data_IF_293622721681
#
_entry.id   IF_293622721681
#
_cell.length_a   1.000
_cell.length_b   1.000
_cell.length_c   1.000
_cell.angle_alpha   90.00
_cell.angle_beta   90.00
_cell.angle_gamma   90.00
#
_symmetry.space_group_name_H-M   'P 1'
#
loop_
_entity.id
_entity.type
_entity.pdbx_description
1 polymer ?
#
# COMPACT_ATOMS: atom_id res chain seq x y z
N UNK A 1 5.48 3.45 -50.58
CA UNK A 1 6.98 3.71 -50.32
C UNK A 1 7.42 2.78 -49.07
N UNK A 2 7.94 1.40 -49.52
CA UNK A 2 9.38 1.07 -50.22
C UNK A 2 10.07 1.28 -48.41
N UNK A 3 11.04 0.02 -47.67
CA UNK A 3 10.74 -1.36 -48.02
C UNK A 3 11.39 -2.09 -46.84
N UNK A 4 11.23 -2.81 -46.20
CA UNK A 4 11.70 -3.90 -45.03
C UNK A 4 13.82 -4.48 -45.22
N UNK A 5 14.12 -4.85 -44.25
CA UNK A 5 15.39 -5.78 -44.61
C UNK A 5 15.10 -6.45 -43.36
N UNK A 6 15.62 -7.16 -43.75
CA UNK A 6 16.20 -8.78 -42.61
C UNK A 6 17.17 -8.88 -42.63
N UNK A 7 17.69 -9.55 -41.29
CA UNK A 7 18.55 -11.41 -41.23
C UNK A 7 20.03 -11.41 -41.60
N UNK A 8 20.74 -12.39 -40.47
CA UNK A 8 21.55 -13.00 -40.34
C UNK A 8 23.19 -12.53 -40.58
N UNK A 9 24.19 -13.08 -39.63
CA UNK A 9 25.11 -14.37 -40.10
C UNK A 9 26.03 -13.83 -38.42
N UNK A 10 26.16 -15.24 -37.29
CA UNK A 10 27.43 -16.43 -37.99
C UNK A 10 28.70 -15.83 -37.44
N UNK A 11 29.05 -16.41 -36.54
CA UNK A 11 30.90 -16.31 -36.52
C UNK A 11 30.64 -17.56 -35.04
N UNK A 12 31.86 -18.29 -34.71
CA UNK A 12 32.34 -19.65 -34.15
C UNK A 12 33.82 -18.60 -33.80
N UNK A 13 34.19 -18.86 -32.80
CA UNK A 13 35.55 -19.63 -32.25
C UNK A 13 35.93 -20.09 -30.76
N UNK A 14 36.01 -20.86 -30.19
CA UNK A 14 36.64 -21.41 -28.93
C UNK A 14 37.68 -21.45 -28.86
N UNK A 15 38.62 -21.66 -27.39
CA UNK A 15 38.43 -22.60 -26.47
C UNK A 15 39.81 -22.00 -25.40
N UNK A 16 40.40 -22.49 -24.05
CA UNK A 16 39.33 -23.09 -22.79
C UNK A 16 39.19 -22.80 -21.61
N UNK A 17 38.38 -23.64 -20.45
CA UNK A 17 38.71 -23.83 -19.57
C UNK A 17 39.86 -24.27 -18.54
N UNK A 18 39.73 -23.90 -17.01
CA UNK A 18 39.54 -24.73 -16.33
C UNK A 18 38.18 -24.14 -15.02
N UNK A 19 36.92 -25.18 -14.91
CA UNK A 19 36.76 -25.86 -14.42
C UNK A 19 37.47 -25.83 -12.57
N UNK A 20 36.54 -25.54 -11.67
CA UNK A 20 36.46 -25.46 -10.02
C UNK A 20 35.26 -26.41 -10.09
N UNK A 21 34.66 -27.32 -9.18
CA UNK A 21 34.11 -28.44 -9.08
C UNK A 21 32.77 -27.61 -8.43
N UNK A 22 31.39 -28.88 -8.64
CA UNK A 22 30.00 -28.81 -7.95
C UNK A 22 30.75 -29.39 -6.84
N UNK A 23 29.44 -28.20 -5.58
CA UNK A 23 29.65 -28.74 -4.25
C UNK A 23 28.42 -30.35 -4.34
N UNK A 24 28.76 -31.34 -3.67
CA UNK A 24 27.65 -32.16 -3.83
C UNK A 24 26.62 -31.56 -2.66
N UNK A 25 24.91 -32.18 -2.42
CA UNK A 25 23.90 -31.98 -1.35
C UNK A 25 24.15 -32.54 -0.08
N UNK A 26 24.08 -32.50 0.56
CA UNK A 26 23.58 -33.37 2.20
C UNK A 26 22.25 -33.48 2.04
N UNK A 27 22.03 -34.81 1.93
CA UNK A 27 20.82 -35.42 3.04
C UNK A 27 19.65 -35.20 3.12
N UNK A 28 18.63 -35.39 2.49
CA UNK A 28 17.31 -35.33 3.09
C UNK A 28 17.16 -36.36 4.35
N UNK A 29 16.06 -36.04 5.28
CA UNK A 29 15.54 -36.77 6.25
C UNK A 29 14.24 -36.72 6.14
N UNK A 30 13.16 -37.73 6.26
CA UNK A 30 12.44 -38.28 5.45
C UNK A 30 10.92 -37.82 5.62
N UNK A 31 9.53 -37.96 5.20
CA UNK A 31 8.46 -37.70 5.13
C UNK A 31 7.88 -38.31 6.37
N UNK A 32 6.74 -37.50 6.65
CA UNK A 32 5.24 -37.95 7.30
C UNK A 32 4.54 -36.44 7.45
N UNK A 33 3.34 -37.14 7.15
CA UNK A 33 1.94 -36.17 6.56
C UNK A 33 1.60 -35.78 8.17
N UNK A 34 0.35 -35.39 8.25
CA UNK A 34 -0.01 -34.12 8.25
C UNK A 34 -1.04 -33.46 9.44
N UNK A 35 -0.39 -32.69 10.69
CA UNK A 35 -1.34 -32.25 11.47
C UNK A 35 -0.57 -30.76 11.98
N UNK A 36 -1.81 -29.94 11.86
CA UNK A 36 -1.64 -28.36 12.52
C UNK A 36 -0.45 -27.94 12.99
N UNK A 37 -0.57 -26.40 11.99
CA UNK A 37 0.32 -26.11 12.98
C UNK A 37 0.04 -24.41 12.52
N UNK A 38 -0.99 -23.94 13.52
CA UNK A 38 -0.99 -22.41 13.76
C UNK A 38 0.05 -21.46 13.60
N UNK A 39 0.08 -20.39 13.44
CA UNK A 39 0.88 -19.45 13.30
C UNK A 39 1.08 -18.59 14.48
N UNK A 40 2.25 -19.34 15.81
CA UNK A 40 2.60 -18.43 16.59
C UNK A 40 3.01 -16.97 16.04
N UNK A 41 2.53 -15.90 16.35
CA UNK A 41 3.37 -14.94 16.01
C UNK A 41 4.18 -14.61 18.03
N UNK A 42 5.32 -14.86 17.48
CA UNK A 42 6.25 -14.35 18.76
C UNK A 42 6.18 -12.80 19.21
N UNK A 43 5.43 -12.07 20.44
CA UNK A 43 5.52 -11.05 20.56
C UNK A 43 6.74 -10.94 21.95
N UNK A 44 7.76 -10.66 21.34
CA UNK A 44 8.74 -10.10 22.41
C UNK A 44 8.42 -9.31 23.42
N UNK A 45 8.16 -8.93 24.14
CA UNK A 45 8.03 -8.10 25.16
C UNK A 45 9.37 -8.15 26.30
N UNK A 46 10.08 -6.81 25.21
CA UNK A 46 11.20 -6.52 26.76
C UNK A 46 11.11 -5.87 27.44
N UNK A 47 11.11 -5.78 29.27
CA UNK A 47 10.83 -5.30 30.25
C UNK A 47 11.85 -4.67 30.22
N UNK A 48 11.90 -3.20 30.11
CA UNK A 48 12.92 -2.53 30.46
C UNK A 48 12.35 -1.34 31.58
N UNK A 49 12.89 -1.67 33.21
CA UNK A 49 13.39 -1.30 34.53
C UNK A 49 13.66 0.27 34.06
N UNK A 50 12.25 1.24 35.04
CA UNK A 50 12.96 2.40 35.59
C UNK A 50 14.06 3.62 34.80
N UNK A 51 12.90 4.63 34.18
CA UNK A 51 13.62 5.88 34.33
C UNK A 51 12.57 6.59 33.28
N UNK A 52 12.00 7.77 33.93
CA UNK A 52 10.78 8.54 33.67
C UNK A 52 11.47 9.65 33.14
N UNK A 53 11.12 9.56 31.89
CA UNK A 53 11.49 10.81 30.92
C UNK A 53 9.79 10.67 30.56
N UNK A 54 9.36 12.01 30.43
CA UNK A 54 7.91 12.53 30.42
C UNK A 54 7.89 12.65 28.78
N UNK A 55 7.37 11.58 28.28
CA UNK A 55 6.47 11.88 27.10
C UNK A 55 5.20 12.37 27.05
N UNK A 56 5.55 13.67 26.43
CA UNK A 56 3.88 14.10 25.79
C UNK A 56 3.41 13.46 24.79
N UNK A 57 3.05 12.43 25.01
CA UNK A 57 1.94 11.66 23.95
C UNK A 57 0.80 12.50 23.60
N UNK A 58 1.00 13.49 22.57
CA UNK A 58 -0.62 14.13 21.68
C UNK A 58 -1.26 12.82 21.28
N UNK A 59 -2.12 11.93 21.53
CA UNK A 59 -2.79 10.95 21.28
C UNK A 59 -3.86 11.72 19.80
N UNK A 60 -3.44 11.05 18.53
CA UNK A 60 -3.87 11.07 17.48
C UNK A 60 -2.76 10.76 16.01
N UNK A 61 -3.10 9.75 15.67
CA UNK A 61 -2.29 9.75 14.11
C UNK A 61 -1.30 8.29 14.43
N UNK A 62 -1.23 7.48 13.58
CA UNK A 62 -0.35 6.43 13.66
C UNK A 62 1.06 7.34 13.32
N UNK A 63 1.57 7.26 14.73
CA UNK A 63 2.88 7.93 15.01
C UNK A 63 4.12 6.96 14.49
N UNK A 64 4.78 6.70 13.21
CA UNK A 64 5.75 6.09 13.31
C UNK A 64 7.03 6.17 14.20
N UNK A 65 6.67 5.28 14.87
CA UNK A 65 7.98 5.01 16.16
C UNK A 65 9.76 5.31 15.62
N UNK A 66 10.20 6.36 15.53
CA UNK A 66 11.29 6.47 15.02
C UNK A 66 12.30 6.16 16.13
N UNK A 67 12.47 5.11 17.04
CA UNK A 67 12.83 4.98 18.14
C UNK A 67 14.28 4.79 18.06
N UNK A 68 15.34 5.91 18.66
CA UNK A 68 16.94 5.68 18.72
C UNK A 68 17.87 4.74 17.90
N UNK A 69 17.80 4.61 16.95
CA UNK A 69 18.50 4.10 15.98
C UNK A 69 18.74 2.40 15.58
N UNK A 70 18.38 1.56 16.62
CA UNK A 70 18.59 0.15 16.26
C UNK A 70 17.57 -1.02 15.78
N UNK A 71 16.40 -0.02 15.94
CA UNK A 71 15.21 -1.15 15.35
C UNK A 71 15.12 -0.89 14.09
N UNK A 72 15.20 0.26 13.33
CA UNK A 72 15.41 -0.14 12.26
C UNK A 72 16.29 -0.63 10.71
N UNK A 73 17.14 -0.20 11.33
CA UNK A 73 18.97 -0.78 10.88
C UNK A 73 18.71 -2.98 11.10
N UNK A 74 18.08 -2.86 11.98
CA UNK A 74 17.58 -4.22 12.43
C UNK A 74 16.78 -4.78 11.36
N UNK A 75 15.65 -4.33 11.47
CA UNK A 75 14.62 -4.52 10.47
C UNK A 75 15.36 -5.00 9.10
N UNK A 76 15.53 -3.72 8.34
CA UNK A 76 16.55 -4.02 7.01
C UNK A 76 17.41 -5.20 6.96
N UNK A 77 18.28 -5.68 7.89
CA UNK A 77 18.94 -6.80 8.07
C UNK A 77 19.05 -7.80 7.58
N UNK A 78 17.61 -7.88 8.55
CA UNK A 78 16.67 -9.23 8.57
C UNK A 78 15.76 -9.43 7.10
N UNK A 79 15.70 -8.08 6.81
CA UNK A 79 14.39 -8.24 5.27
C UNK A 79 15.35 -8.47 4.62
N UNK A 80 16.83 -7.92 4.46
CA UNK A 80 18.37 -8.46 3.41
C UNK A 80 18.35 -9.91 3.33
N UNK A 81 18.46 -10.27 4.80
CA UNK A 81 18.75 -11.88 4.87
C UNK A 81 17.80 -12.76 4.42
N UNK A 82 16.42 -11.74 4.41
CA UNK A 82 15.57 -13.41 3.74
C UNK A 82 15.00 -12.84 2.88
N UNK A 83 15.86 -12.02 2.43
CA UNK A 83 15.16 -11.34 0.38
C UNK A 83 13.76 -10.83 0.51
N UNK A 84 13.37 -10.57 1.56
CA UNK A 84 11.42 -9.59 1.54
C UNK A 84 11.53 -8.12 1.70
N UNK A 85 10.37 -8.22 1.18
CA UNK A 85 9.94 -6.58 1.25
C UNK A 85 10.24 -5.79 2.57
N UNK A 86 10.65 -4.46 2.41
CA UNK A 86 9.49 -3.71 3.43
C UNK A 86 8.76 -2.76 3.51
N UNK A 87 7.24 -3.05 4.88
CA UNK A 87 6.33 -2.12 3.73
C UNK A 87 6.82 -0.59 4.78
N UNK A 88 7.24 0.19 5.13
CA UNK A 88 6.85 1.63 5.72
C UNK A 88 6.25 2.70 5.42
N UNK A 89 5.01 2.73 7.11
CA UNK A 89 4.92 4.39 6.40
C UNK A 89 5.56 5.59 7.07
N UNK A 90 6.01 6.44 5.79
CA UNK A 90 7.17 7.37 6.02
C UNK A 90 6.87 8.20 4.64
N UNK A 91 6.63 9.16 4.68
CA UNK A 91 7.07 10.75 4.10
C UNK A 91 5.40 10.77 3.98
N UNK A 92 4.54 11.02 4.76
CA UNK A 92 3.10 10.70 5.45
C UNK A 92 2.68 12.28 5.46
N UNK A 93 3.02 12.51 6.41
CA UNK A 93 2.56 13.91 6.85
C UNK A 93 3.79 14.84 7.48
N UNK A 94 3.19 16.05 7.38
CA UNK A 94 4.05 17.56 7.81
C UNK A 94 4.88 16.82 9.76
N UNK A 95 3.49 16.44 10.25
CA UNK A 95 4.07 16.47 11.43
C UNK A 95 5.24 14.97 11.77
N UNK A 96 5.35 13.94 10.46
CA UNK A 96 6.17 13.41 10.65
C UNK A 96 7.75 14.12 10.23
N UNK A 97 7.69 14.50 9.18
CA UNK A 97 8.56 15.75 8.96
C UNK A 97 9.22 16.47 10.51
N UNK A 98 8.44 17.43 10.68
CA UNK A 98 8.86 17.85 11.66
C UNK A 98 9.40 17.14 12.39
N UNK A 99 8.90 16.15 13.19
CA UNK A 99 9.10 15.35 14.16
C UNK A 99 10.65 14.80 14.17
N UNK A 100 11.28 14.42 12.66
CA UNK A 100 12.29 13.23 11.86
C UNK A 100 13.15 14.92 11.83
N UNK A 101 13.37 16.42 11.39
CA UNK A 101 13.50 17.49 11.67
C UNK A 101 14.10 17.54 13.15
N UNK A 102 13.44 17.80 13.67
CA UNK A 102 13.61 17.73 15.48
C UNK A 102 14.65 16.93 16.03
N UNK A 103 14.20 15.24 15.91
CA UNK A 103 15.02 14.35 16.24
C UNK A 103 16.30 13.84 16.15
N UNK A 104 16.60 14.31 14.63
CA UNK A 104 17.44 13.94 13.80
C UNK A 104 18.31 14.79 12.79
N UNK A 105 17.82 15.88 12.97
CA UNK A 105 18.22 17.36 12.66
C UNK A 105 18.23 16.99 10.46
N UNK A 106 17.46 16.22 10.03
CA UNK A 106 17.28 15.80 8.90
C UNK A 106 16.02 15.71 8.02
N UNK A 107 15.56 15.52 7.17
CA UNK A 107 14.51 15.52 6.33
C UNK A 107 13.98 13.53 6.55
N UNK A 108 12.86 12.80 6.15
CA UNK A 108 12.57 11.62 6.01
C UNK A 108 13.59 10.55 5.20
N UNK A 109 13.64 11.09 4.04
CA UNK A 109 14.36 10.46 2.82
C UNK A 109 15.43 10.60 3.11
N UNK A 110 16.13 11.75 3.04
CA UNK A 110 17.74 11.71 3.74
C UNK A 110 17.91 10.66 5.09
N UNK A 111 16.98 10.51 6.32
CA UNK A 111 17.25 9.57 7.30
C UNK A 111 16.86 8.09 6.58
N UNK A 112 15.93 7.61 5.61
CA UNK A 112 16.08 6.58 4.84
C UNK A 112 17.12 6.05 4.40
N UNK A 113 17.66 7.04 3.72
CA UNK A 113 19.29 7.24 3.09
C UNK A 113 20.49 6.73 3.77
N UNK A 114 20.72 7.33 5.02
CA UNK A 114 21.27 7.32 6.22
C UNK A 114 21.19 5.67 6.57
N UNK A 115 20.04 5.00 6.74
CA UNK A 115 19.55 3.98 7.61
C UNK A 115 19.96 3.02 6.47
N UNK A 116 20.17 3.05 4.79
CA UNK A 116 20.30 2.22 4.16
C UNK A 116 18.73 1.53 3.72
N UNK A 117 17.61 1.53 4.29
CA UNK A 117 16.40 1.48 3.74
C UNK A 117 15.91 1.68 2.31
N UNK A 118 16.76 2.62 1.76
CA UNK A 118 16.11 3.27 0.81
C UNK A 118 16.81 2.52 -0.68
N UNK A 119 16.14 1.47 -0.73
CA UNK A 119 16.32 0.61 -1.96
C UNK A 119 15.02 -0.28 -2.64
N UNK A 120 14.85 -0.89 -3.55
CA UNK A 120 13.94 -1.60 -4.09
C UNK A 120 13.05 -2.62 -3.21
N UNK A 121 13.65 -2.92 -2.26
CA UNK A 121 12.96 -3.49 -0.91
C UNK A 121 11.44 -2.85 -0.54
N UNK A 122 11.80 -1.52 -0.34
CA UNK A 122 11.02 -0.28 0.60
C UNK A 122 9.95 0.11 -0.02
N UNK A 123 8.65 -0.49 0.15
CA UNK A 123 7.38 0.00 -0.10
C UNK A 123 7.01 1.18 0.70
N UNK A 124 6.59 2.60 0.43
CA UNK A 124 6.43 3.59 0.95
C UNK A 124 4.57 3.84 0.90
N UNK A 125 3.89 3.77 1.43
CA UNK A 125 2.62 3.56 1.63
C UNK A 125 2.41 5.60 1.80
N UNK A 126 1.33 6.11 1.33
CA UNK A 126 1.44 7.72 0.97
C UNK A 126 2.46 8.02 0.13
N UNK A 127 3.85 8.29 0.58
CA UNK A 127 4.57 9.15 0.18
C UNK A 127 3.90 10.66 -0.65
N UNK A 128 3.13 11.58 0.44
CA UNK A 128 2.96 12.16 0.26
C UNK A 128 3.62 13.78 0.56
N UNK A 129 4.50 13.53 1.80
CA UNK A 129 5.65 14.33 1.94
C UNK A 129 6.49 14.73 1.07
N UNK A 130 7.07 14.91 0.02
CA UNK A 130 8.30 15.17 -0.71
C UNK A 130 8.61 16.68 -0.51
N UNK A 131 9.77 17.33 -1.11
CA UNK A 131 10.39 18.52 -1.42
C UNK A 131 9.14 19.16 -2.04
N UNK A 132 8.37 18.82 -3.50
CA UNK A 132 7.43 18.87 -3.48
C UNK A 132 6.05 19.32 -3.10
N UNK A 133 6.43 18.82 -2.03
CA UNK A 133 4.92 19.53 -0.84
C UNK A 133 5.10 21.02 -0.30
N UNK A 134 3.58 21.31 -0.98
CA UNK A 134 3.27 23.11 -0.55
C UNK A 134 4.15 23.40 0.21
N UNK A 135 4.12 22.87 1.32
CA UNK A 135 4.30 23.72 2.64
C UNK A 135 5.97 22.97 2.71
N UNK A 136 6.81 22.27 1.88
CA UNK A 136 7.58 22.42 1.81
C UNK A 136 8.78 23.28 1.03
N UNK A 137 9.02 22.49 0.18
CA UNK A 137 9.38 23.69 -1.00
C UNK A 137 8.61 23.82 -2.14
N UNK A 138 7.34 23.43 -2.17
CA UNK A 138 6.25 23.61 -3.51
C UNK A 138 6.64 22.91 -4.90
N UNK A 139 7.77 22.53 -5.10
CA UNK A 139 8.10 22.12 -6.35
C UNK A 139 9.16 20.44 -6.10
N UNK A 140 9.59 20.14 -6.94
CA UNK A 140 10.49 19.13 -6.63
C UNK A 140 11.79 19.49 -7.08
N UNK A 141 12.73 18.94 -5.88
CA UNK A 141 14.34 19.60 -6.30
C UNK A 141 15.37 18.26 -5.87
N UNK A 142 14.65 17.11 -6.05
CA UNK A 142 15.34 15.93 -6.36
C UNK A 142 15.18 14.75 -5.54
N UNK A 143 13.82 15.11 -4.60
CA UNK A 143 13.54 14.07 -3.80
C UNK A 143 12.73 12.86 -4.73
N UNK A 144 12.07 13.08 -6.20
CA UNK A 144 11.74 11.98 -6.72
C UNK A 144 12.81 11.52 -7.59
N UNK A 145 14.02 12.36 -7.97
CA UNK A 145 15.05 11.02 -8.70
C UNK A 145 15.53 10.66 -7.46
N UNK A 146 15.78 11.22 -6.63
CA UNK A 146 16.31 9.67 -5.31
C UNK A 146 15.43 8.84 -4.92
N UNK A 147 14.11 8.65 -5.11
CA UNK A 147 13.45 8.02 -4.57
C UNK A 147 13.39 6.86 -6.39
N UNK A 148 13.18 7.23 -7.38
CA UNK A 148 13.46 6.73 -8.58
C UNK A 148 15.00 5.78 -8.87
N UNK A 149 15.74 6.57 -8.35
CA UNK A 149 16.92 6.11 -8.91
C UNK A 149 17.32 5.14 -7.48
N UNK A 150 16.72 5.02 -6.23
CA UNK A 150 16.37 3.90 -5.17
C UNK A 150 15.73 2.75 -5.26
N UNK A 151 15.10 2.84 -6.76
CA UNK A 151 14.58 1.78 -6.59
C UNK A 151 12.71 1.63 -5.90
N UNK A 152 12.51 2.31 -5.24
CA UNK A 152 11.53 2.43 -4.56
C UNK A 152 9.82 1.77 -5.01
N UNK A 153 9.38 1.49 -4.30
CA UNK A 153 7.68 1.51 -4.78
C UNK A 153 6.78 2.88 -4.03
N UNK A 154 5.75 3.73 -4.62
CA UNK A 154 5.17 4.27 -3.64
C UNK A 154 3.69 3.46 -3.72
N UNK A 155 3.36 3.42 -2.69
CA UNK A 155 1.59 2.84 -2.42
C UNK A 155 0.82 4.00 -2.35
N UNK A 156 0.42 4.49 -3.34
CA UNK A 156 -0.78 5.66 -3.36
C UNK A 156 -2.20 5.10 -2.22
N UNK A 157 -2.31 5.74 -1.74
CA UNK A 157 -3.82 5.56 -0.83
C UNK A 157 -5.04 6.73 -1.11
N UNK A 158 -5.36 7.12 -2.67
CA UNK A 158 -6.39 7.95 -2.13
C UNK A 158 -7.75 8.46 -1.57
N UNK A 159 -8.59 7.14 -0.94
CA UNK A 159 -9.60 7.37 -0.06
C UNK A 159 -8.64 7.81 1.15
N UNK A 160 -7.70 7.37 2.02
CA UNK A 160 -7.52 7.29 2.85
C UNK A 160 -6.95 8.80 2.91
N UNK A 161 -6.25 9.05 1.99
CA UNK A 161 -5.48 10.54 2.33
C UNK A 161 -6.32 11.71 2.41
N UNK A 162 -7.18 11.48 0.99
CA UNK A 162 -8.19 12.61 1.34
C UNK A 162 -9.44 12.81 2.68
N UNK A 163 -9.79 11.55 3.25
CA UNK A 163 -10.58 11.57 4.59
C UNK A 163 -9.44 12.55 5.49
N UNK A 164 -7.93 12.29 5.55
CA UNK A 164 -7.30 13.10 6.43
C UNK A 164 -7.26 14.76 5.80
N UNK A 165 -7.89 15.46 4.34
CA UNK A 165 -7.55 16.46 4.02
C UNK A 165 -6.27 16.24 3.41
N UNK A 166 -5.37 15.25 2.56
CA UNK A 166 -4.59 15.13 2.37
C UNK A 166 -4.49 14.94 1.10
N UNK A 167 -3.44 14.90 0.08
CA UNK A 167 -3.43 14.66 -1.31
C UNK A 167 -1.65 14.30 -1.72
N UNK A 168 -1.54 13.17 -2.46
CA UNK A 168 -0.27 13.04 -3.78
C UNK A 168 -0.20 14.42 -4.10
N UNK A 169 0.82 15.23 -4.13
CA UNK A 169 1.20 16.40 -4.61
C UNK A 169 1.98 15.75 -5.93
N UNK A 170 1.02 15.99 -7.12
CA UNK A 170 0.90 15.17 -8.46
C UNK A 170 1.28 13.64 -8.93
N UNK A 171 0.29 12.58 -8.78
CA UNK A 171 0.74 11.12 -9.20
C UNK A 171 1.49 11.31 -10.51
N UNK A 172 1.00 12.38 -11.53
CA UNK A 172 2.08 12.24 -12.59
C UNK A 172 3.46 12.72 -12.92
N UNK A 173 3.94 13.51 -11.86
CA UNK A 173 5.37 13.96 -11.09
C UNK A 173 6.06 12.65 -10.87
N UNK A 174 5.30 11.61 -9.99
CA UNK A 174 5.72 10.61 -9.53
C UNK A 174 5.90 9.58 -10.79
N UNK A 175 5.51 9.43 -11.54
CA UNK A 175 5.50 8.71 -12.44
C UNK A 175 6.13 8.95 -13.51
N UNK A 176 6.79 9.85 -14.12
CA UNK A 176 7.32 10.38 -15.05
C UNK A 176 8.88 10.38 -14.21
N UNK A 177 8.86 10.59 -13.15
CA UNK A 177 10.49 10.12 -12.75
C UNK A 177 10.46 9.07 -12.63
N UNK A 178 9.87 7.74 -13.00
CA UNK A 178 9.86 6.75 -12.82
C UNK A 178 9.65 5.64 -11.56
N UNK A 179 8.90 6.16 -10.77
CA UNK A 179 8.58 5.80 -9.43
C UNK A 179 7.54 4.94 -9.90
N UNK A 180 8.00 3.56 -9.27
CA UNK A 180 7.11 2.49 -9.07
C UNK A 180 5.82 2.63 -8.64
N UNK A 181 4.41 2.73 -8.91
CA UNK A 181 3.28 3.45 -8.34
C UNK A 181 2.35 2.26 -8.01
N UNK A 182 1.96 2.36 -7.06
CA UNK A 182 0.91 0.67 -6.68
C UNK A 182 -0.21 1.93 -5.84
N UNK A 183 -1.39 0.91 -5.85
CA UNK A 183 -2.50 1.59 -4.96
C UNK A 183 -2.90 0.84 -3.67
N UNK A 184 -3.55 1.65 -2.90
CA UNK A 184 -3.58 0.83 -1.25
C UNK A 184 -4.41 1.36 -1.29
N UNK A 185 -5.18 0.28 0.12
CA UNK A 185 -6.75 0.92 0.34
C UNK A 185 -6.38 1.77 1.99
N UNK A 186 -4.95 1.30 2.66
CA UNK A 186 -4.72 1.66 3.84
C UNK A 186 -5.99 0.98 5.03
N UNK A 187 -7.16 1.34 4.72
CA UNK A 187 -8.44 1.26 6.19
C UNK A 187 -9.45 0.64 5.33
N UNK A 188 -10.28 0.57 5.85
CA UNK A 188 -11.87 -0.63 5.85
C UNK A 188 -13.09 0.57 5.18
N UNK A 189 -13.43 0.69 4.61
CA UNK A 189 -13.40 -0.38 3.83
C UNK A 189 -12.74 -0.24 2.81
N UNK A 190 -12.00 -1.11 2.16
CA UNK A 190 -11.46 -1.60 1.21
C UNK A 190 -12.20 -1.45 0.12
N UNK A 191 -11.99 -0.52 -0.89
CA UNK A 191 -12.43 -0.42 -2.26
C UNK A 191 -11.38 0.01 -3.14
N UNK A 192 -10.49 -0.62 -3.75
CA UNK A 192 -9.59 -0.32 -4.72
C UNK A 192 -10.15 0.70 -5.97
N UNK A 193 -11.61 0.42 -6.06
CA UNK A 193 -12.27 1.22 -7.20
C UNK A 193 -12.53 2.51 -7.16
N UNK A 194 -12.97 2.82 -6.39
CA UNK A 194 -13.25 4.47 -5.49
C UNK A 194 -12.15 4.81 -5.06
N UNK A 195 -10.68 4.06 -4.74
CA UNK A 195 -9.53 4.63 -4.81
C UNK A 195 -9.09 5.15 -6.06
N UNK A 196 -8.99 4.32 -7.32
CA UNK A 196 -8.85 4.50 -8.91
C UNK A 196 -9.91 6.05 -9.00
N UNK A 197 -10.94 5.84 -8.81
CA UNK A 197 -11.87 7.06 -9.23
C UNK A 197 -11.71 8.46 -8.38
N UNK A 198 -11.61 8.40 -7.00
CA UNK A 198 -10.94 9.48 -6.12
C UNK A 198 -9.67 9.65 -6.60
N UNK A 199 -8.67 9.16 -6.96
CA UNK A 199 -7.13 9.32 -7.47
C UNK A 199 -7.37 10.13 -9.01
N UNK A 200 -8.10 9.50 -9.95
CA UNK A 200 -8.29 10.66 -11.18
C UNK A 200 -8.36 11.71 -10.98
N UNK A 201 -9.62 11.72 -9.92
CA UNK A 201 -9.94 13.13 -9.92
C UNK A 201 -9.24 14.29 -9.26
N UNK A 202 -8.38 13.76 -7.88
CA UNK A 202 -7.95 14.54 -7.21
C UNK A 202 -6.53 14.80 -7.86
N UNK A 203 -5.90 13.90 -8.54
CA UNK A 203 -4.86 14.33 -9.70
C UNK A 203 -4.56 15.28 -10.76
N UNK A 204 -5.84 15.54 -11.49
CA UNK A 204 -6.51 16.87 -12.07
C UNK A 204 -6.46 18.08 -11.26
N UNK A 205 -7.17 18.03 -10.26
CA UNK A 205 -7.38 18.93 -10.02
C UNK A 205 -6.09 19.78 -9.07
N UNK A 206 -5.15 18.70 -8.48
CA UNK A 206 -3.85 19.25 -7.92
C UNK A 206 -2.64 19.29 -9.33
N UNK A 207 -3.15 18.94 -10.32
CA UNK A 207 -1.92 19.47 -11.35
C UNK A 207 -2.92 20.43 -12.01
N UNK A 208 -4.14 20.76 -12.33
CA UNK A 208 -4.50 22.11 -12.95
C UNK A 208 -4.99 21.92 -14.15
N UNK A 209 -4.86 20.50 -14.73
CA UNK A 209 -5.13 19.50 -16.25
C UNK A 209 -6.07 18.91 -16.21
N UNK A 210 -6.46 18.37 -17.59
CA UNK A 210 -7.83 17.40 -17.69
C UNK A 210 -6.61 16.21 -18.07
N UNK A 211 -5.33 15.90 -18.81
CA UNK A 211 -5.08 15.00 -18.83
C UNK A 211 -3.85 14.63 -17.62
N UNK A 212 -4.38 15.05 -17.23
CA UNK A 212 -3.07 14.54 -15.74
C UNK A 212 -4.07 12.97 -15.11
N UNK A 213 -2.98 12.28 -14.80
CA UNK A 213 -3.44 11.16 -14.66
C UNK A 213 -4.14 9.72 -15.01
N UNK A 214 -4.01 9.87 -16.55
CA UNK A 214 -5.36 9.09 -17.04
C UNK A 214 -5.49 7.62 -16.18
N UNK A 215 -7.10 6.92 -16.98
CA UNK A 215 -7.66 5.98 -15.83
C UNK A 215 -6.75 4.96 -15.90
N UNK A 216 -6.13 4.28 -16.98
CA UNK A 216 -4.71 3.59 -17.46
C UNK A 216 -4.00 3.63 -16.40
N UNK A 217 -3.05 4.69 -16.37
CA UNK A 217 -2.58 4.49 -15.16
C UNK A 217 -2.48 3.81 -13.58
N UNK A 218 -3.68 4.44 -13.40
CA UNK A 218 -4.69 4.18 -11.97
C UNK A 218 -4.72 2.34 -12.18
N UNK A 219 -5.30 1.79 -13.19
CA UNK A 219 -5.59 0.10 -13.14
C UNK A 219 -4.56 -0.23 -13.41
N UNK A 220 -2.83 0.33 -13.91
CA UNK A 220 -1.29 -0.02 -13.95
C UNK A 220 -0.93 -0.16 -12.32
N UNK A 221 -1.83 0.50 -11.66
CA UNK A 221 -0.91 0.99 -10.38
C UNK A 221 -1.83 -0.34 -9.41
N UNK A 222 -2.79 -0.36 -9.95
CA UNK A 222 -3.85 -1.22 -9.21
C UNK A 222 -3.24 -2.81 -9.44
N UNK A 223 -2.32 -2.92 -10.63
CA UNK A 223 -2.49 -4.35 -10.92
C UNK A 223 -0.85 -4.64 -11.44
N UNK A 224 -0.07 -4.24 -12.38
CA UNK A 224 1.18 -4.54 -12.04
C UNK A 224 2.17 -3.56 -11.01
N UNK A 225 1.62 -2.50 -11.03
CA UNK A 225 2.31 -1.78 -10.19
C UNK A 225 2.58 -2.48 -8.99
N UNK A 226 1.52 -3.05 -8.34
CA UNK A 226 1.66 -3.90 -7.16
C UNK A 226 2.23 -4.90 -7.56
N UNK A 227 2.37 -5.95 -8.55
CA UNK A 227 3.12 -6.96 -9.09
C UNK A 227 4.51 -6.56 -9.25
N UNK A 228 5.04 -5.66 -9.94
CA UNK A 228 6.60 -5.40 -9.59
C UNK A 228 6.74 -4.65 -8.22
N UNK A 229 5.92 -4.43 -6.86
CA UNK A 229 6.10 -3.69 -6.12
C UNK A 229 6.88 -5.24 -5.37
N UNK A 230 5.94 -6.35 -5.23
CA UNK A 230 6.72 -7.58 -4.96
C UNK A 230 7.26 -8.22 -5.91
N UNK A 231 7.61 -7.86 -6.65
CA UNK A 231 8.81 -8.29 -7.40
C UNK A 231 8.32 -9.74 -8.29
N UNK A 232 7.31 -9.76 -8.49
CA UNK A 232 6.34 -10.93 -8.96
C UNK A 232 6.37 -10.54 -10.66
N UNK A 233 6.79 -11.12 -11.47
CA UNK A 233 6.60 -10.81 -13.44
C UNK A 233 5.60 -11.94 -13.67
N UNK A 234 4.85 -12.98 -12.96
CA UNK A 234 3.69 -13.57 -13.26
C UNK A 234 2.43 -13.48 -12.75
N UNK A 235 2.33 -11.73 -12.04
CA UNK A 235 1.40 -11.24 -11.91
C UNK A 235 0.53 -9.80 -12.18
N UNK A 236 -0.39 -9.63 -12.10
CA UNK A 236 -1.37 -8.39 -12.79
C UNK A 236 -1.44 -8.15 -14.11
N UNK A 237 -1.23 -9.33 -14.98
CA UNK A 237 -1.51 -8.96 -16.32
C UNK A 237 -2.27 -10.28 -17.05
N UNK A 238 -2.71 -10.20 -17.82
CA UNK A 238 -3.19 -11.52 -19.13
C UNK A 238 -2.12 -11.64 -19.83
N UNK A 239 -1.76 -12.74 -19.62
CA UNK A 239 -0.82 -13.13 -20.76
C UNK A 239 -0.53 -14.97 -20.35
N UNK A 240 -0.14 -15.99 -21.34
CA UNK A 240 0.27 -17.34 -21.39
C UNK A 240 1.70 -16.94 -20.62
N UNK A 241 1.46 -17.82 -19.34
CA UNK A 241 2.53 -18.03 -18.19
C UNK A 241 1.99 -17.18 -17.13
N UNK A 242 1.32 -16.30 -17.27
CA UNK A 242 0.92 -15.61 -16.30
C UNK A 242 0.83 -16.06 -15.20
N UNK A 243 0.07 -16.21 -13.75
CA UNK A 243 -1.05 -17.08 -12.93
C UNK A 243 -2.26 -16.27 -13.10
N UNK A 244 -2.87 -16.94 -13.12
CA UNK A 244 -4.47 -16.84 -13.11
C UNK A 244 -5.27 -16.42 -12.17
N UNK A 245 -4.82 -14.90 -11.78
CA UNK A 245 -5.52 -14.07 -11.21
C UNK A 245 -6.43 -13.50 -11.70
N UNK A 246 -7.61 -13.30 -11.20
CA UNK A 246 -8.74 -12.54 -12.49
C UNK A 246 -9.97 -12.28 -11.73
N UNK A 247 -10.07 -11.15 -11.93
CA UNK A 247 -11.17 -10.50 -11.45
C UNK A 247 -12.20 -10.24 -12.27
N UNK A 248 -13.49 -10.68 -12.44
CA UNK A 248 -14.76 -10.22 -13.06
C UNK A 248 -15.89 -9.05 -12.34
N UNK A 249 -16.12 -7.93 -12.94
CA UNK A 249 -17.18 -6.69 -12.69
C UNK A 249 -18.49 -6.75 -13.73
N UNK A 250 -19.40 -6.51 -12.68
CA UNK A 250 -20.94 -6.51 -13.58
C UNK A 250 -20.60 -4.62 -13.92
N UNK A 251 -21.10 -4.85 -15.26
CA UNK A 251 -21.36 -2.92 -15.64
C UNK A 251 -22.28 -3.04 -16.34
N UNK A 252 -23.91 -4.13 -16.51
CA UNK A 252 -25.20 -4.34 -16.69
C UNK A 252 -26.69 -3.27 -15.59
N UNK A 253 -25.98 -2.59 -14.52
CA UNK A 253 -26.91 -1.66 -13.55
C UNK A 253 -27.33 -0.47 -14.52
N UNK A 254 -27.93 -0.46 -14.04
CA UNK A 254 -28.86 1.52 -14.79
C UNK A 254 -28.00 2.26 -14.46
N UNK A 255 -27.33 2.31 -13.19
CA UNK A 255 -26.36 3.24 -12.31
C UNK A 255 -25.39 3.35 -12.80
N UNK A 256 -24.82 2.06 -13.65
CA UNK A 256 -23.43 2.53 -13.86
C UNK A 256 -23.38 3.45 -15.31
N UNK A 257 -24.52 3.84 -16.01
CA UNK A 257 -25.05 4.48 -16.59
C UNK A 257 -24.36 4.06 -18.42
N UNK A 258 -24.51 4.97 -19.47
CA UNK A 258 -24.30 4.63 -20.58
C UNK A 258 -22.41 4.10 -20.82
N UNK A 259 -22.44 2.59 -20.82
CA UNK A 259 -21.38 2.23 -21.28
C UNK A 259 -20.48 2.98 -23.14
N UNK A 260 -19.34 3.10 -22.60
CA UNK A 260 -18.31 4.09 -23.76
C UNK A 260 -17.37 3.12 -23.73
N UNK A 261 -16.13 3.28 -22.79
CA UNK A 261 -15.11 2.67 -22.62
C UNK A 261 -15.37 2.00 -21.16
N UNK A 262 -15.44 0.52 -21.17
CA UNK A 262 -15.69 -0.43 -20.51
C UNK A 262 -14.39 -0.11 -19.11
N UNK A 263 -13.39 -0.11 -19.29
CA UNK A 263 -12.45 0.91 -17.82
C UNK A 263 -12.87 1.96 -17.21
N UNK A 264 -12.86 3.09 -18.36
CA UNK A 264 -13.50 4.15 -17.61
C UNK A 264 -14.91 4.41 -16.98
N UNK A 265 -16.00 3.68 -17.80
CA UNK A 265 -17.05 3.87 -17.10
C UNK A 265 -16.93 3.00 -15.91
N UNK A 266 -16.55 2.07 -15.91
CA UNK A 266 -16.04 1.40 -14.27
C UNK A 266 -15.50 1.98 -13.49
N UNK A 267 -14.34 2.68 -13.84
CA UNK A 267 -13.59 3.09 -12.54
C UNK A 267 -14.16 4.33 -12.35
N UNK A 268 -15.07 5.52 -13.15
CA UNK A 268 -15.54 6.56 -12.85
C UNK A 268 -17.03 6.52 -12.19
N UNK A 269 -17.98 5.22 -12.36
CA UNK A 269 -19.52 5.19 -11.81
C UNK A 269 -19.46 3.79 -11.37
N UNK A 270 -18.41 3.03 -10.60
CA UNK A 270 -18.57 2.05 -9.96
C UNK A 270 -17.83 1.74 -8.60
N UNK A 271 -17.53 0.45 -8.18
CA UNK A 271 -17.61 0.10 -6.73
C UNK A 271 -16.66 -1.20 -6.84
N UNK A 272 -15.96 -1.63 -6.12
CA UNK A 272 -15.97 -3.24 -5.74
C UNK A 272 -16.64 -3.92 -5.65
N UNK A 273 -18.05 -3.12 -4.89
CA UNK A 273 -19.13 -4.09 -4.80
C UNK A 273 -20.20 -5.15 -6.46
N UNK A 274 -19.47 -4.34 -7.74
CA UNK A 274 -20.01 -4.70 -8.69
C UNK A 274 -19.39 -6.36 -9.12
N UNK A 275 -18.04 -6.75 -8.47
CA UNK A 275 -17.32 -8.32 -8.52
C UNK A 275 -18.35 -8.90 -8.42
N UNK A 276 -17.81 -10.05 -9.47
CA UNK A 276 -18.76 -11.08 -9.30
C UNK A 276 -17.88 -12.55 -9.34
N UNK A 277 -17.13 -12.34 -9.94
CA UNK A 277 -16.24 -13.36 -9.49
C UNK A 277 -14.67 -13.02 -9.17
N UNK A 278 -14.00 -14.03 -8.21
CA UNK A 278 -12.58 -13.70 -8.35
C UNK A 278 -11.77 -15.28 -8.51
N UNK A 279 -10.56 -15.20 -9.05
CA UNK A 279 -10.18 -16.42 -9.44
C UNK A 279 -8.49 -16.22 -8.67
N UNK A 280 -8.07 -16.67 -7.89
CA UNK A 280 -6.60 -16.93 -7.60
C UNK A 280 -6.09 -17.90 -7.97
N UNK A 281 -4.67 -17.90 -8.26
CA UNK A 281 -3.92 -19.08 -9.19
C UNK A 281 -4.88 -20.39 -9.77
N UNK A 282 -5.80 -19.91 -10.36
CA UNK A 282 -6.57 -20.64 -11.48
C UNK A 282 -7.88 -20.97 -10.32
N UNK A 283 -8.17 -20.76 -9.51
CA UNK A 283 -8.78 -21.28 -8.55
C UNK A 283 -10.17 -20.41 -8.30
N UNK A 284 -11.48 -20.80 -8.45
CA UNK A 284 -12.66 -19.67 -8.21
C UNK A 284 -11.80 -19.46 -6.45
N UNK A 285 -12.55 -18.15 -5.98
CA UNK A 285 -12.44 -17.87 -4.49
C UNK A 285 -13.64 -17.13 -4.50
N UNK A 286 -14.18 -16.41 -5.31
CA UNK A 286 -15.60 -15.89 -5.47
C UNK A 286 -16.55 -16.53 -6.70
N UNK A 287 -17.60 -16.45 -6.48
CA UNK A 287 -18.47 -16.70 -7.73
C UNK A 287 -20.39 -16.16 -7.43
N UNK A 288 -20.42 -15.32 -8.51
CA UNK A 288 -22.08 -14.31 -8.39
C UNK A 288 -21.79 -13.59 -7.39
N UNK A 289 -20.70 -12.79 -6.88
CA UNK A 289 -20.80 -11.72 -5.55
C UNK A 289 -20.69 -12.44 -4.15
N UNK A 290 -20.36 -13.89 -4.05
CA UNK A 290 -20.18 -14.96 -3.00
C UNK A 290 -19.11 -15.29 -2.54
N UNK A 291 -18.56 -15.57 -1.21
CA UNK A 291 -17.63 -15.93 -0.89
C UNK A 291 -17.83 -17.26 -0.48
N UNK A 292 -17.21 -18.80 -1.01
CA UNK A 292 -17.55 -19.97 -0.79
C UNK A 292 -17.58 -20.05 0.86
N UNK A 293 -18.52 -20.85 1.53
CA UNK A 293 -17.92 -21.06 3.18
C UNK A 293 -17.79 -19.61 4.21
N UNK A 294 -18.39 -18.89 3.52
CA UNK A 294 -18.14 -17.71 4.61
C UNK A 294 -20.18 -16.82 4.87
N UNK A 295 -20.32 -17.23 6.20
CA UNK A 295 -21.47 -16.48 6.65
C UNK A 295 -21.34 -14.78 6.67
N UNK A 296 -21.75 -14.27 6.24
CA UNK A 296 -21.76 -12.72 5.98
C UNK A 296 -22.52 -12.32 6.58
N UNK A 297 -23.91 -12.31 6.93
CA UNK A 297 -24.54 -11.98 7.93
C UNK A 297 -23.93 -12.10 9.31
N UNK A 298 -23.55 -13.20 9.75
CA UNK A 298 -22.67 -13.91 11.06
C UNK A 298 -21.43 -12.56 11.48
N UNK A 299 -20.27 -12.62 10.25
CA UNK A 299 -19.58 -11.88 10.16
C UNK A 299 -19.74 -10.78 10.61
N UNK A 300 -20.48 -9.71 10.13
CA UNK A 300 -20.81 -8.49 10.44
C UNK A 300 -21.50 -8.52 11.53
N UNK A 301 -22.32 -9.43 12.41
CA UNK A 301 -22.91 -9.74 13.77
C UNK A 301 -21.77 -9.48 14.98
N UNK A 302 -20.83 -10.19 14.31
CA UNK A 302 -19.54 -10.63 15.02
C UNK A 302 -18.27 -9.51 14.97
N UNK A 303 -18.68 -9.18 14.11
CA UNK A 303 -17.59 -7.40 13.72
C UNK A 303 -18.52 -6.05 14.32
N UNK A 304 -19.89 -6.22 14.91
CA UNK A 304 -20.41 -5.03 15.06
C UNK A 304 -19.92 -5.31 17.07
N UNK A 305 -20.33 -6.92 17.63
CA UNK A 305 -19.48 -7.10 18.86
C UNK A 305 -18.27 -6.28 19.18
N UNK A 306 -17.20 -6.71 18.22
CA UNK A 306 -16.25 -6.48 19.01
C UNK A 306 -15.89 -4.94 18.80
N UNK A 307 -16.73 -4.49 17.48
CA UNK A 307 -16.33 -2.90 17.49
C UNK A 307 -16.95 -2.63 18.99
N UNK A 308 -18.30 -2.49 19.47
CA UNK A 308 -18.60 -1.83 20.65
C UNK A 308 -17.65 -2.57 21.56
N UNK A 309 -17.11 -3.49 21.66
CA UNK A 309 -16.07 -3.73 23.23
C UNK A 309 -14.69 -2.76 23.12
N UNK A 310 -14.32 -2.38 21.44
CA UNK A 310 -13.52 -2.07 20.99
C UNK A 310 -13.98 0.02 21.77
N UNK A 311 -15.17 0.11 21.33
CA UNK A 311 -15.54 1.27 21.32
C UNK A 311 -15.68 1.88 23.00
N UNK A 312 -16.27 0.71 23.89
CA UNK A 312 -16.22 0.73 25.09
C UNK A 312 -14.91 0.87 25.87
N UNK A 313 -13.89 0.66 25.45
CA UNK A 313 -12.39 0.31 25.89
C UNK A 313 -11.89 1.75 25.75
N UNK A 314 -12.08 2.56 24.59
CA UNK A 314 -11.50 3.47 24.00
C UNK A 314 -11.40 4.90 25.55
N UNK A 315 -12.09 4.77 26.23
CA UNK A 315 -11.87 5.43 27.51
C UNK A 315 -10.54 5.48 28.21
N UNK A 316 -9.94 4.12 28.12
CA UNK A 316 -9.16 3.42 28.81
C UNK A 316 -7.52 4.17 28.71
N UNK A 317 -8.01 4.25 27.04
CA UNK A 317 -6.79 4.83 26.39
C UNK A 317 -6.81 6.29 26.16
N UNK A 318 -7.91 6.89 26.64
CA UNK A 318 -8.10 8.70 27.02
C UNK A 318 -7.16 9.05 27.68
N UNK A 319 -6.50 10.33 27.26
CA UNK A 319 -5.78 10.98 28.58
C UNK A 319 -6.68 11.79 29.22
N UNK A 320 -8.10 11.67 29.19
CA UNK A 320 -8.32 12.35 30.38
C UNK A 320 -9.82 11.40 30.66
N UNK A 321 -9.74 10.42 30.07
CA UNK A 321 -10.66 9.31 30.82
C UNK A 321 -12.38 9.43 30.48
N UNK A 322 -12.63 10.01 29.40
CA UNK A 322 -13.64 10.53 28.50
C UNK A 322 -14.61 9.05 28.16
N UNK A 323 -15.58 9.41 28.40
CA UNK A 323 -16.61 8.08 28.45
C UNK A 323 -17.10 7.73 26.86
N UNK A 324 -17.32 7.02 26.40
CA UNK A 324 -17.55 6.74 25.00
C UNK A 324 -18.47 7.30 24.27
N UNK A 325 -19.42 7.91 24.97
CA UNK A 325 -20.49 8.95 24.28
C UNK A 325 -19.86 10.02 24.05
N UNK A 326 -18.74 10.81 24.64
CA UNK A 326 -18.03 11.84 24.49
C UNK A 326 -16.89 11.80 23.35
N UNK A 327 -16.47 10.60 23.42
CA UNK A 327 -15.16 10.13 22.49
C UNK A 327 -15.98 9.77 20.89
N UNK A 328 -17.45 9.46 21.15
CA UNK A 328 -17.72 8.98 19.76
C UNK A 328 -19.29 9.82 19.88
N UNK A 329 -19.48 10.81 19.12
CA UNK A 329 -20.18 12.11 19.76
C UNK A 329 -21.23 10.87 18.28
N UNK A 330 -22.59 11.11 17.85
CA UNK A 330 -23.48 10.71 17.07
C UNK A 330 -23.15 11.84 16.16
N UNK A 331 -23.15 11.88 14.91
CA UNK A 331 -22.50 12.94 13.77
C UNK A 331 -24.24 13.76 13.92
N UNK A 332 -25.02 13.60 14.40
CA UNK A 332 -26.60 14.33 14.83
C UNK A 332 -26.86 14.69 16.02
N UNK A 333 -26.40 15.73 16.37
CA UNK A 333 -27.22 15.85 17.86
C UNK A 333 -28.40 15.20 18.03
N UNK A 334 -28.64 14.38 19.55
CA UNK A 334 -30.24 13.91 19.64
C UNK A 334 -30.77 15.04 19.75
N UNK A 335 -32.31 14.19 18.96
CA UNK A 335 -33.61 15.20 18.85
C UNK A 335 -33.77 15.43 20.53
N UNK A 336 -33.89 17.05 21.00
CA UNK A 336 -34.84 17.17 21.87
C UNK A 336 -36.32 17.90 21.57
N UNK A 337 -36.94 17.59 21.93
CA UNK A 337 -38.34 17.92 22.03
C UNK A 337 -38.35 19.58 22.86
N UNK A 338 -38.34 20.47 22.20
CA UNK A 338 -38.39 22.02 22.75
C UNK A 338 -39.80 22.22 23.32
N UNK A 339 -40.16 21.75 24.26
CA UNK A 339 -41.34 22.40 25.00
C UNK A 339 -41.85 23.62 24.45
N UNK A 340 -42.72 24.19 23.51
CA UNK A 340 -43.47 25.00 23.28
C UNK A 340 -44.38 25.72 24.44
#
# INVERSE_FOLDING_TARGET
MLRPRTAVRSGRSGTPHPQEAPCEPAGAPPTSSPTETAGTLCSVTARSCGRTTRSRTWARGTTVRWTRNWTSARRWWIARRRDVPVRLHCLQGMAERDLVQELHGTTPLRLLARTGLLDTRLLVPHGIVTDRHPDVHGEDRGDLAALAAAGVSVIHCPQTSLRYGQVLHSFDAYRRAGINLCLGTDSFPPDLIRGMDTGVHLAKVVDGRLDAAPAEHYVEAATLGGARALRRTDLGRLEPGAQADLVAFRLDDIRDGVQDDPVRTFLLNGTARQATHSVVAGRPVMTDGRIPGTDLPNLRRRAQTLFETMRAAYGERDLRRRGAGELFPPTFPPYEETSR
#
